data_IF_741964496471
#
_entry.id   IF_741964496471
#
_cell.length_a   1.000
_cell.length_b   1.000
_cell.length_c   1.000
_cell.angle_alpha   90.00
_cell.angle_beta   90.00
_cell.angle_gamma   90.00
#
_symmetry.space_group_name_H-M   'P 1'
#
loop_
_entity.id
_entity.type
_entity.pdbx_description
1 polymer ?
#
# COMPACT_ATOMS: atom_id res chain seq x y z
N UNK A 1 32.44 -25.08 25.67
CA UNK A 1 32.61 -23.60 25.52
C UNK A 1 32.59 -22.83 23.75
N UNK A 2 33.00 -23.80 22.87
CA UNK A 2 32.64 -23.13 21.44
C UNK A 2 31.46 -22.86 21.55
N UNK A 3 30.31 -23.56 21.28
CA UNK A 3 28.52 -23.59 21.02
C UNK A 3 27.91 -22.27 21.64
N UNK A 4 28.75 -21.46 22.28
CA UNK A 4 28.28 -20.50 22.80
C UNK A 4 28.46 -19.15 21.96
N UNK A 5 29.63 -19.11 21.60
CA UNK A 5 29.68 -17.73 20.79
C UNK A 5 29.45 -18.27 19.49
N UNK A 6 29.48 -18.96 18.25
CA UNK A 6 28.46 -19.26 17.38
C UNK A 6 27.22 -19.36 17.08
N UNK A 7 26.30 -19.41 18.11
CA UNK A 7 24.86 -19.22 18.70
C UNK A 7 24.92 -17.66 18.86
N UNK A 8 25.72 -17.03 19.39
CA UNK A 8 25.44 -15.63 19.46
C UNK A 8 26.15 -14.91 17.85
N UNK A 9 26.69 -15.29 17.03
CA UNK A 9 27.45 -14.82 16.22
C UNK A 9 25.96 -15.22 15.01
N UNK A 10 25.79 -16.11 15.04
CA UNK A 10 24.16 -16.58 13.85
C UNK A 10 22.51 -15.57 14.72
N UNK A 11 22.74 -15.32 16.09
CA UNK A 11 21.22 -14.58 16.73
C UNK A 11 22.22 -13.60 16.13
N UNK A 12 23.16 -12.72 16.21
CA UNK A 12 23.31 -11.08 15.52
C UNK A 12 23.42 -11.13 14.20
N UNK A 13 23.85 -12.14 13.22
CA UNK A 13 23.48 -11.77 11.74
C UNK A 13 21.80 -12.08 11.50
N UNK A 14 20.80 -12.29 12.19
CA UNK A 14 19.46 -12.69 12.24
C UNK A 14 19.17 -11.28 12.32
N UNK A 15 19.77 -11.08 13.71
CA UNK A 15 19.32 -9.49 14.10
C UNK A 15 19.23 -8.06 13.26
N UNK A 16 20.63 -8.46 12.69
CA UNK A 16 21.17 -7.78 11.49
C UNK A 16 20.26 -7.33 10.51
N UNK A 17 19.67 -8.93 9.75
CA UNK A 17 19.03 -9.02 8.52
C UNK A 17 17.59 -8.41 9.07
N UNK A 18 17.26 -8.79 9.68
CA UNK A 18 15.53 -8.40 10.10
C UNK A 18 15.77 -6.49 10.25
N UNK A 19 16.81 -6.33 10.82
CA UNK A 19 16.76 -4.49 10.97
C UNK A 19 17.15 -4.43 9.34
N UNK A 20 18.13 -4.42 8.45
CA UNK A 20 18.04 -4.24 7.44
C UNK A 20 16.64 -4.53 6.33
N UNK A 21 16.68 -5.55 6.67
CA UNK A 21 14.67 -5.25 6.03
C UNK A 21 13.92 -4.68 6.43
N UNK A 22 13.91 -4.03 7.60
CA UNK A 22 12.88 -2.98 8.47
C UNK A 22 13.49 -1.54 8.15
N UNK A 23 14.92 -1.31 7.73
CA UNK A 23 15.49 0.00 6.81
C UNK A 23 14.36 -0.13 5.42
N UNK A 24 14.83 -1.27 4.71
CA UNK A 24 14.54 -1.32 3.17
C UNK A 24 13.00 -0.86 2.99
N UNK A 25 12.46 -1.77 3.72
CA UNK A 25 10.14 -1.52 3.95
C UNK A 25 10.45 -0.16 4.05
N UNK A 26 11.16 0.69 5.60
CA UNK A 26 11.04 2.20 5.68
C UNK A 26 11.37 3.38 4.18
N UNK A 27 12.19 3.13 3.83
CA UNK A 27 12.50 3.83 2.38
C UNK A 27 11.55 3.84 1.41
N UNK A 28 11.46 1.96 1.26
CA UNK A 28 10.39 2.16 0.50
C UNK A 28 8.76 2.58 0.27
N UNK A 29 8.27 3.08 1.52
CA UNK A 29 7.37 3.13 2.10
C UNK A 29 7.05 4.98 1.74
N UNK A 30 8.42 5.68 2.18
CA UNK A 30 8.80 6.76 2.24
C UNK A 30 8.47 7.00 0.68
N UNK A 31 9.69 5.93 -0.11
CA UNK A 31 9.47 6.94 -1.72
C UNK A 31 7.66 6.63 -2.51
N UNK A 32 7.57 5.58 -1.86
CA UNK A 32 5.76 5.89 -2.59
C UNK A 32 5.27 7.47 -2.18
N UNK A 33 5.65 7.38 -0.46
CA UNK A 33 4.74 8.55 -0.15
C UNK A 33 4.91 9.86 -0.65
N UNK A 34 6.52 10.08 -1.28
CA UNK A 34 7.09 11.23 -1.50
C UNK A 34 6.96 11.40 -3.11
N UNK A 35 7.11 9.96 -3.88
CA UNK A 35 7.07 10.32 -5.62
C UNK A 35 6.37 9.27 -6.29
N UNK A 36 4.98 8.50 -5.35
CA UNK A 36 4.67 7.44 -6.03
C UNK A 36 2.91 8.39 -6.16
N UNK A 37 2.44 8.28 -7.60
CA UNK A 37 1.17 8.95 -8.14
C UNK A 37 0.32 8.36 -7.23
N UNK A 38 -0.65 9.55 -7.32
CA UNK A 38 -2.12 8.87 -6.52
C UNK A 38 -3.17 8.66 -7.90
N UNK A 39 -3.68 7.58 -7.47
CA UNK A 39 -4.71 6.37 -8.10
C UNK A 39 -5.66 6.04 -7.13
N UNK A 40 -7.16 6.27 -8.34
CA UNK A 40 -8.25 5.42 -7.15
C UNK A 40 -8.03 4.25 -7.59
N UNK A 41 -8.97 4.07 -5.89
CA UNK A 41 -8.55 2.21 -5.75
C UNK A 41 -10.10 1.97 -5.46
N UNK A 42 -10.60 0.71 -6.04
CA UNK A 42 -11.35 0.64 -5.54
C UNK A 42 -11.61 -0.63 -5.10
N UNK A 43 -12.24 -0.71 -3.44
CA UNK A 43 -12.18 -1.88 -2.48
C UNK A 43 -13.05 -2.62 -3.16
N UNK A 44 -12.71 -3.82 -3.30
CA UNK A 44 -13.09 -5.04 -4.03
C UNK A 44 -13.92 -6.48 -2.93
N UNK A 45 -12.67 -6.38 -1.48
CA UNK A 45 -13.21 -7.36 -0.84
C UNK A 45 -12.31 -6.51 1.23
N UNK A 46 -13.44 -7.17 1.55
CA UNK A 46 -13.03 -7.07 2.77
C UNK A 46 -13.19 -8.22 3.48
N UNK A 47 -11.81 -8.79 4.71
CA UNK A 47 -12.14 -9.77 4.89
C UNK A 47 -11.49 -9.48 6.56
N UNK A 48 -12.18 -10.26 7.68
CA UNK A 48 -11.78 -10.29 8.67
C UNK A 48 -11.03 -11.26 9.21
N UNK A 49 -9.70 -10.95 10.10
CA UNK A 49 -8.96 -11.97 10.75
C UNK A 49 -8.69 -11.77 11.76
N UNK A 50 -8.65 -12.27 12.70
CA UNK A 50 -7.96 -12.49 14.37
C UNK A 50 -7.04 -11.01 14.42
N UNK A 51 -6.69 -10.50 13.95
CA UNK A 51 -5.66 -9.67 13.66
C UNK A 51 -6.09 -8.11 13.27
N UNK A 52 -7.11 -8.33 12.80
CA UNK A 52 -7.29 -6.94 11.64
C UNK A 52 -8.05 -6.97 10.43
N UNK A 53 -8.80 -6.20 9.86
CA UNK A 53 -9.20 -6.29 8.32
C UNK A 53 -8.37 -6.69 7.58
N UNK A 54 -8.62 -7.04 6.70
CA UNK A 54 -7.55 -7.37 5.03
C UNK A 54 -8.73 -7.07 4.16
N UNK A 55 -8.60 -5.67 2.97
CA UNK A 55 -9.54 -5.10 2.06
C UNK A 55 -8.34 -5.17 0.90
N UNK A 56 -8.92 -5.74 -0.19
CA UNK A 56 -8.20 -6.21 -1.45
C UNK A 56 -8.59 -4.59 -2.16
N UNK A 57 -7.90 -4.26 -2.40
CA UNK A 57 -8.20 -2.87 -3.40
C UNK A 57 -7.57 -2.90 -4.65
N UNK A 58 -8.56 -2.72 -6.28
CA UNK A 58 -8.56 -2.80 -7.30
C UNK A 58 -8.26 -1.40 -7.90
N UNK A 59 -6.85 -1.59 -9.14
CA UNK A 59 -6.38 0.36 -9.15
C UNK A 59 -5.88 -0.14 -10.56
N UNK A 60 -6.00 1.24 -11.38
CA UNK A 60 -5.34 0.99 -12.81
C UNK A 60 -4.26 1.56 -13.06
N UNK A 61 -3.18 1.27 -13.70
CA UNK A 61 -1.94 2.04 -13.81
C UNK A 61 -1.94 1.68 -15.13
N UNK A 62 -0.83 2.82 -15.84
CA UNK A 62 -0.50 2.42 -17.42
C UNK A 62 -2.06 1.29 -18.06
N UNK A 63 -2.80 1.35 -18.23
CA UNK A 63 -3.78 0.79 -18.44
C UNK A 63 -3.85 -0.92 -18.43
N UNK A 64 -3.12 -1.09 -16.97
CA UNK A 64 -3.49 -2.40 -16.35
C UNK A 64 -3.67 -2.40 -15.14
N UNK A 65 -4.81 -3.79 -14.89
CA UNK A 65 -5.44 -3.41 -13.19
C UNK A 65 -4.61 -3.99 -12.53
N UNK A 66 -4.61 -3.65 -11.03
CA UNK A 66 -3.85 -4.40 -10.38
C UNK A 66 -4.58 -4.35 -9.32
N UNK A 67 -4.18 -5.35 -8.20
CA UNK A 67 -4.62 -5.66 -6.83
C UNK A 67 -3.67 -5.62 -5.70
N UNK A 68 -4.06 -4.88 -4.60
CA UNK A 68 -2.98 -4.59 -3.60
C UNK A 68 -3.70 -5.12 -2.31
N UNK A 69 -2.83 -5.93 -1.43
CA UNK A 69 -4.21 -6.45 0.07
C UNK A 69 -3.08 -5.10 0.89
N UNK A 70 -4.14 -4.51 1.53
CA UNK A 70 -3.76 -3.77 2.87
C UNK A 70 -4.67 -3.97 4.06
N UNK A 71 -3.67 -4.20 5.37
CA UNK A 71 -4.17 -3.63 6.48
C UNK A 71 -5.41 -2.87 6.81
N UNK A 72 -6.52 -2.76 7.10
CA UNK A 72 -7.35 -1.77 7.38
C UNK A 72 -8.26 -2.08 8.96
N UNK A 73 -9.10 -0.82 9.31
CA UNK A 73 -10.04 -1.36 9.72
C UNK A 73 -11.17 -0.80 8.91
N UNK A 74 -11.48 -0.73 7.70
CA UNK A 74 -12.91 -1.05 6.78
C UNK A 74 -13.81 -2.12 6.52
N UNK A 75 -14.35 -2.67 7.42
CA UNK A 75 -15.20 -3.49 7.18
C UNK A 75 -16.12 -3.59 5.80
N UNK A 76 -16.51 -4.71 5.70
CA UNK A 76 -17.39 -4.95 4.49
C UNK A 76 -18.05 -3.63 3.71
N UNK A 77 -18.64 -3.08 4.78
CA UNK A 77 -19.72 -1.58 4.20
C UNK A 77 -18.72 -1.12 3.35
N UNK A 78 -17.44 -0.82 3.81
CA UNK A 78 -16.27 -0.17 2.26
C UNK A 78 -15.94 -0.81 1.15
N UNK A 79 -16.96 -1.67 0.59
CA UNK A 79 -16.40 -2.75 -0.45
C UNK A 79 -17.52 -1.94 -1.71
N UNK A 80 -16.91 -1.59 -3.05
CA UNK A 80 -17.39 -0.54 -3.57
C UNK A 80 -16.79 0.63 -3.33
N UNK A 81 -16.13 1.24 -2.46
CA UNK A 81 -15.89 2.66 -2.54
C UNK A 81 -14.96 2.91 -3.32
N UNK A 82 -14.45 4.03 -3.47
CA UNK A 82 -13.33 4.66 -4.00
C UNK A 82 -12.14 5.10 -2.67
N UNK A 83 -11.51 5.22 -3.10
CA UNK A 83 -10.11 5.65 -2.10
C UNK A 83 -8.96 5.82 -2.54
N UNK A 84 -8.30 7.09 -2.57
CA UNK A 84 -6.63 7.56 -2.91
C UNK A 84 -6.29 6.65 -2.78
N UNK A 85 -4.67 6.12 -3.42
CA UNK A 85 -3.88 5.30 -3.02
C UNK A 85 -2.73 5.67 -3.78
N UNK A 86 -1.57 5.81 -3.46
CA UNK A 86 -0.33 5.60 -3.92
C UNK A 86 0.47 4.79 -4.61
N UNK A 87 1.07 4.84 -5.82
CA UNK A 87 1.78 3.31 -6.16
C UNK A 87 3.25 3.61 -6.17
N UNK A 88 4.11 2.84 -6.05
CA UNK A 88 5.66 3.03 -6.30
C UNK A 88 5.62 2.45 -7.92
N UNK A 89 6.01 3.91 -8.64
CA UNK A 89 6.40 3.39 -10.05
C UNK A 89 7.46 2.27 -10.54
N UNK A 90 8.47 2.31 -9.44
CA UNK A 90 9.52 0.95 -9.54
C UNK A 90 8.35 -0.22 -9.35
N UNK A 91 7.70 -0.41 -9.07
CA UNK A 91 6.94 -1.67 -8.37
C UNK A 91 5.26 -1.43 -7.64
N UNK A 92 4.56 -1.74 -8.96
CA UNK A 92 2.87 -0.95 -9.08
C UNK A 92 2.24 -1.74 -8.17
N UNK A 93 2.81 -3.18 -7.79
CA UNK A 93 2.38 -3.88 -6.66
C UNK A 93 2.50 -3.62 -5.32
N UNK A 94 3.14 -2.36 -4.82
CA UNK A 94 3.40 -2.08 -3.97
C UNK A 94 2.73 -0.89 -3.61
N UNK A 95 1.73 -0.08 -2.50
CA UNK A 95 0.90 0.66 -2.58
C UNK A 95 0.72 1.12 -1.11
N UNK A 96 0.84 2.39 -0.98
CA UNK A 96 -0.31 2.90 0.22
C UNK A 96 -1.57 3.51 -0.19
N UNK A 97 -2.29 2.99 1.19
CA UNK A 97 -3.55 3.21 0.91
C UNK A 97 -4.03 4.50 1.99
N UNK A 98 -4.74 5.06 1.32
CA UNK A 98 -5.19 6.79 2.26
C UNK A 98 -6.58 5.98 2.82
N UNK A 99 -6.45 5.39 4.15
CA UNK A 99 -7.53 5.10 4.15
C UNK A 99 -8.75 6.68 4.83
N UNK A 100 -8.29 7.95 5.29
CA UNK A 100 -8.95 9.01 5.06
C UNK A 100 -9.45 9.99 3.98
N UNK A 101 -8.77 9.24 2.93
CA UNK A 101 -9.13 10.38 1.51
C UNK A 101 -10.45 9.24 0.65
N UNK A 102 -11.39 9.60 1.04
CA UNK A 102 -12.48 9.00 -0.40
C UNK A 102 -12.34 9.92 -1.02
N UNK A 103 -12.72 9.27 -2.22
CA UNK A 103 -12.51 9.88 -3.50
C UNK A 103 -14.27 10.37 -3.79
N UNK A 104 -14.31 11.68 -3.67
CA UNK A 104 -15.62 12.85 -4.07
C UNK A 104 -16.32 11.76 -4.92
N UNK A 105 -17.43 11.92 -5.15
CA UNK A 105 -18.20 11.88 -6.26
C UNK A 105 -17.97 12.78 -7.24
N UNK A 106 -17.82 13.91 -7.51
CA UNK A 106 -17.20 14.64 -8.60
C UNK A 106 -15.94 14.18 -9.02
N UNK A 107 -15.38 13.24 -8.98
CA UNK A 107 -13.97 12.40 -9.38
C UNK A 107 -14.52 11.50 -9.33
N UNK A 108 -15.70 10.49 -8.65
CA UNK A 108 -16.42 8.87 -9.01
C UNK A 108 -15.93 8.75 -10.89
N UNK A 109 -16.52 9.56 -11.86
CA UNK A 109 -16.68 9.44 -12.38
C UNK A 109 -15.78 9.71 -13.71
N UNK A 110 -14.89 10.49 -13.34
CA UNK A 110 -13.98 10.67 -14.08
C UNK A 110 -12.84 10.58 -14.20
N UNK A 111 -12.14 9.43 -15.61
CA UNK A 111 -11.12 8.77 -16.11
C UNK A 111 -9.91 9.36 -14.98
N UNK A 112 -9.21 8.46 -14.25
CA UNK A 112 -8.01 9.09 -13.80
C UNK A 112 -6.82 8.88 -15.28
N UNK A 113 -5.71 9.96 -15.24
CA UNK A 113 -4.76 9.82 -15.93
C UNK A 113 -3.99 8.35 -15.69
N UNK A 114 -3.60 7.95 -16.78
CA UNK A 114 -3.43 6.55 -16.89
C UNK A 114 -1.87 6.46 -15.79
N UNK A 115 -1.42 7.34 -15.67
CA UNK A 115 0.12 7.54 -14.96
C UNK A 115 -0.68 8.22 -13.52
N UNK A 116 -1.76 8.24 -13.32
CA UNK A 116 -1.95 8.68 -11.63
C UNK A 116 -2.09 10.08 -11.78
N UNK A 117 -2.20 11.08 -10.77
CA UNK A 117 -1.83 12.64 -10.40
C UNK A 117 -1.04 12.69 -9.84
N UNK A 118 0.06 14.06 -10.15
CA UNK A 118 1.18 14.22 -9.15
C UNK A 118 0.71 14.66 -7.69
N UNK A 119 -1.08 15.26 -7.95
CA UNK A 119 -1.41 15.82 -6.40
C UNK A 119 -2.65 15.08 -6.27
N UNK A 120 -3.30 15.06 -5.38
CA UNK A 120 -4.80 14.48 -4.90
C UNK A 120 -6.04 16.20 -5.89
N UNK A 121 -6.33 15.16 -6.67
CA UNK A 121 -7.27 16.82 -7.56
C UNK A 121 -8.45 17.04 -6.63
N UNK A 122 -8.26 18.18 -6.49
CA UNK A 122 -9.67 19.01 -6.17
C UNK A 122 -10.67 18.83 -6.42
N UNK A 123 -11.98 18.91 -6.29
CA UNK A 123 -13.47 19.08 -6.59
C UNK A 123 -13.50 20.45 -7.29
N UNK A 124 -13.96 21.25 -8.43
CA UNK A 124 -14.23 22.55 -8.61
C UNK A 124 -15.54 23.21 -8.02
#
# INVERSE_FOLDING_TARGET
MKNTREKKIIFFSILVAVMVYGIYQFFRRRDIQENGPFLKGTVVSSEGYKGGIMITVEYKYFGKVYKGRVNSELGKASIGNQYFIQVSPANPNSLVFHRDKLVPDCLTNVEAPDKGWDKIPSCP
#
